data_IF_609361496742
#
_entry.id   IF_609361496742
#
_cell.length_a   1.000
_cell.length_b   1.000
_cell.length_c   1.000
_cell.angle_alpha   90.00
_cell.angle_beta   90.00
_cell.angle_gamma   90.00
#
_symmetry.space_group_name_H-M   'P 1'
#
loop_
_entity.id
_entity.type
_entity.pdbx_description
1 polymer ?
#
# COMPACT_ATOMS: atom_id res chain seq x y z
N UNK A 1 14.59 1.15 3.40
CA UNK A 1 13.71 1.77 2.75
C UNK A 1 14.26 1.13 0.97
N UNK A 2 13.27 0.78 0.20
CA UNK A 2 13.62 0.07 -0.73
C UNK A 2 13.71 1.13 -1.98
N UNK A 3 15.14 1.80 -2.12
CA UNK A 3 15.33 3.01 -2.79
C UNK A 3 14.79 3.10 -4.54
N UNK A 4 15.43 1.63 -4.76
CA UNK A 4 15.40 1.20 -6.35
C UNK A 4 14.18 0.86 -6.62
N UNK A 5 13.67 0.18 -6.25
CA UNK A 5 11.46 0.05 -6.31
C UNK A 5 11.13 1.06 -6.82
N UNK A 6 11.03 2.08 -5.88
CA UNK A 6 11.01 3.93 -6.42
C UNK A 6 11.72 4.35 -7.14
N UNK A 7 12.95 4.55 -7.65
CA UNK A 7 14.00 4.90 -8.44
C UNK A 7 13.11 4.41 -10.41
N UNK A 8 12.70 3.36 -10.25
CA UNK A 8 11.62 2.80 -11.41
C UNK A 8 10.65 2.88 -11.53
N UNK A 9 10.02 3.63 -10.34
CA UNK A 9 8.74 3.51 -10.41
C UNK A 9 8.06 4.95 -11.32
N UNK A 10 7.26 4.77 -12.34
CA UNK A 10 6.34 5.99 -13.25
C UNK A 10 5.01 6.36 -12.24
N UNK A 11 4.85 7.60 -13.02
CA UNK A 11 3.43 7.54 -12.72
C UNK A 11 2.27 6.71 -13.04
N UNK A 12 1.78 6.44 -12.82
CA UNK A 12 0.40 5.38 -12.67
C UNK A 12 0.83 3.79 -12.66
N UNK A 13 2.04 3.50 -12.13
CA UNK A 13 2.78 2.25 -12.01
C UNK A 13 1.32 2.21 -10.78
N UNK A 14 1.25 0.93 -10.27
CA UNK A 14 0.32 0.11 -9.22
C UNK A 14 1.26 -0.46 -8.37
N UNK A 15 2.07 0.00 -7.30
CA UNK A 15 3.01 -0.74 -6.34
C UNK A 15 2.09 -1.49 -5.24
N UNK A 16 2.29 -2.60 -4.72
CA UNK A 16 1.49 -3.72 -4.02
C UNK A 16 2.94 -3.68 -3.00
N UNK A 17 2.93 -3.59 -1.94
CA UNK A 17 3.73 -3.08 -0.72
C UNK A 17 3.08 -3.57 0.98
N UNK A 18 3.85 -3.64 1.76
CA UNK A 18 3.95 -3.53 3.40
C UNK A 18 5.18 -2.77 3.52
N UNK A 19 5.75 -1.82 2.99
CA UNK A 19 6.81 -1.19 3.26
C UNK A 19 6.20 0.57 2.99
N UNK A 20 6.63 1.61 3.44
CA UNK A 20 6.90 2.57 4.13
C UNK A 20 7.44 3.80 2.93
N UNK A 21 8.22 3.08 2.16
CA UNK A 21 9.09 4.05 1.73
C UNK A 21 7.63 4.46 0.47
N UNK A 22 6.87 4.06 0.44
CA UNK A 22 5.47 4.07 -0.82
C UNK A 22 5.36 5.30 -0.60
N UNK A 23 5.43 6.62 0.59
CA UNK A 23 4.92 7.64 0.72
C UNK A 23 6.11 8.21 -0.91
N UNK A 24 6.96 7.78 -1.39
CA UNK A 24 7.79 8.27 -2.15
C UNK A 24 7.10 8.17 -3.83
N UNK A 25 6.54 7.34 -3.98
CA UNK A 25 5.44 6.34 -5.15
C UNK A 25 4.61 6.97 -5.52
N UNK A 26 3.77 7.33 -4.11
CA UNK A 26 2.13 8.47 -4.17
C UNK A 26 2.94 10.16 -4.63
N UNK A 27 4.33 10.23 -4.02
CA UNK A 27 4.79 11.22 -4.89
C UNK A 27 5.06 11.92 -6.27
N UNK A 28 5.38 10.42 -6.84
CA UNK A 28 5.31 10.67 -8.07
C UNK A 28 4.66 10.01 -9.05
N UNK A 29 2.99 10.40 -8.28
CA UNK A 29 1.94 9.81 -8.96
C UNK A 29 1.69 8.49 -9.25
N UNK A 30 2.22 7.33 -8.40
CA UNK A 30 1.80 5.82 -8.35
C UNK A 30 0.59 5.76 -7.75
N UNK A 31 -0.57 4.82 -7.86
CA UNK A 31 -0.62 3.72 -6.77
C UNK A 31 -0.14 3.27 -6.38
N UNK A 32 -0.61 2.98 -4.92
CA UNK A 32 -0.10 1.98 -3.98
C UNK A 32 -0.93 1.25 -3.28
N UNK A 33 -1.08 -0.07 -2.92
CA UNK A 33 -2.37 -0.54 -1.65
C UNK A 33 -1.08 -1.27 -0.90
N UNK A 34 -1.37 -1.87 0.23
CA UNK A 34 -1.42 -2.71 1.11
C UNK A 34 -1.82 -4.16 0.87
N UNK A 35 -1.32 -5.27 1.40
CA UNK A 35 -1.69 -6.66 0.84
C UNK A 35 -2.82 -7.05 1.78
N UNK A 36 -3.48 -6.08 2.43
CA UNK A 36 -4.73 -6.15 3.08
C UNK A 36 -6.07 -5.74 2.29
N UNK A 37 -5.54 -5.13 1.14
CA UNK A 37 -6.91 -4.45 0.21
C UNK A 37 -6.63 -2.91 0.64
N UNK A 38 -6.21 -2.50 1.48
CA UNK A 38 -5.98 -0.96 2.08
C UNK A 38 -5.28 -0.20 0.78
N UNK A 39 -5.48 1.08 0.55
CA UNK A 39 -5.06 1.66 -0.47
C UNK A 39 -4.37 2.81 -0.16
N UNK A 40 -3.29 3.31 0.02
CA UNK A 40 -2.30 4.59 0.42
C UNK A 40 -3.17 5.44 -0.41
N UNK A 41 -3.25 6.41 -0.02
CA UNK A 41 -3.53 7.98 -0.06
C UNK A 41 -3.21 9.21 0.92
N UNK A 42 -2.81 10.14 0.33
CA UNK A 42 -1.92 11.13 0.94
C UNK A 42 -2.92 11.43 2.00
N UNK A 43 -4.44 10.95 2.37
CA UNK A 43 -4.91 11.25 3.41
C UNK A 43 -4.95 10.30 4.24
N UNK A 44 -4.28 9.22 4.10
CA UNK A 44 -4.42 8.13 5.10
C UNK A 44 -2.75 7.80 5.53
N UNK A 45 -1.74 8.02 4.69
CA UNK A 45 -0.72 7.42 5.10
C UNK A 45 -0.15 8.12 6.20
N UNK A 46 -0.33 8.82 6.65
CA UNK A 46 0.05 9.35 8.03
C UNK A 46 -0.37 8.29 9.40
N UNK A 47 -1.84 8.15 9.41
CA UNK A 47 -2.37 6.92 9.97
C UNK A 47 -1.41 5.71 9.83
N UNK A 48 -1.45 5.04 8.91
CA UNK A 48 -1.24 4.03 8.20
C UNK A 48 0.54 3.85 8.65
N UNK A 49 1.28 5.10 8.82
CA UNK A 49 2.91 5.08 9.48
C UNK A 49 2.65 4.98 10.53
N UNK A 50 1.95 6.05 11.18
CA UNK A 50 1.65 5.10 13.23
C UNK A 50 1.30 4.42 13.00
N UNK A 51 0.03 3.67 13.07
CA UNK A 51 -0.17 2.33 12.89
C UNK A 51 0.97 1.13 13.29
N UNK A 52 2.27 1.52 12.11
CA UNK A 52 2.95 0.78 11.94
C UNK A 52 3.70 1.22 13.35
N UNK A 53 4.13 2.30 13.54
CA UNK A 53 4.97 2.62 14.49
C UNK A 53 5.13 2.71 15.49
N UNK A 54 3.69 2.29 16.67
CA UNK A 54 2.59 1.50 17.14
C UNK A 54 2.64 0.20 17.43
N UNK A 55 2.86 -0.34 16.18
CA UNK A 55 2.64 -1.93 15.97
C UNK A 55 4.09 -2.81 16.38
N UNK A 56 5.54 -1.82 15.99
CA UNK A 56 6.35 -1.98 16.12
C UNK A 56 7.47 -1.64 17.69
N UNK A 57 6.80 -0.71 18.29
CA UNK A 57 6.84 -0.22 19.58
C UNK A 57 6.42 -1.51 20.65
N UNK A 58 4.76 -1.87 19.97
CA UNK A 58 4.47 -2.87 20.94
C UNK A 58 5.20 -4.60 20.59
N UNK A 59 5.48 -4.71 19.48
CA UNK A 59 6.93 -5.66 19.77
C UNK A 59 8.30 -5.62 20.26
N UNK A 60 8.07 -4.47 20.49
CA UNK A 60 10.11 -4.26 21.26
C UNK A 60 9.68 -4.26 22.83
N UNK A 61 8.63 -3.77 23.52
CA UNK A 61 8.36 -3.52 24.23
C UNK A 61 7.80 -4.72 25.26
N UNK A 62 7.07 -5.62 24.26
CA UNK A 62 6.77 -6.90 25.32
C UNK A 62 8.26 -7.70 24.95
N UNK A 63 9.18 -7.46 25.97
CA UNK A 63 10.43 -8.42 26.26
C UNK A 63 10.06 -9.82 26.89
N UNK A 64 8.47 -10.34 27.40
CA UNK A 64 7.95 -11.50 27.81
C UNK A 64 6.85 -11.70 27.24
N UNK A 65 6.83 -13.24 26.82
CA UNK A 65 5.54 -13.61 26.42
C UNK A 65 4.81 -13.39 25.04
N UNK A 66 4.75 -14.43 24.48
CA UNK A 66 3.99 -14.22 22.96
C UNK A 66 3.11 -13.19 22.51
N UNK A 67 3.70 -12.30 22.08
CA UNK A 67 2.87 -12.03 20.59
C UNK A 67 2.67 -12.83 19.79
N UNK A 68 1.58 -13.60 19.66
CA UNK A 68 1.20 -13.90 18.31
C UNK A 68 1.85 -13.89 17.02
N UNK A 69 2.30 -14.32 16.21
CA UNK A 69 2.47 -14.40 15.20
C UNK A 69 1.67 -13.90 14.48
N UNK A 70 1.91 -12.80 13.42
CA UNK A 70 0.69 -12.28 12.33
C UNK A 70 0.06 -13.51 11.78
N UNK A 71 -1.70 -13.22 12.01
CA UNK A 71 -2.53 -14.81 11.74
C UNK A 71 -2.00 -14.70 10.49
N UNK A 72 -1.83 -15.97 9.98
CA UNK A 72 -2.01 -16.62 8.80
C UNK A 72 -2.83 -16.18 7.83
N UNK A 73 -2.89 -15.33 6.53
CA UNK A 73 -3.63 -14.78 5.24
C UNK A 73 -5.32 -15.76 5.43
N UNK A 74 -6.62 -15.20 5.17
CA UNK A 74 -7.53 -16.04 5.19
C UNK A 74 -7.89 -15.78 3.60
N UNK A 75 -8.94 -16.38 3.45
CA UNK A 75 -9.50 -16.24 1.86
C UNK A 75 -10.23 -14.90 2.04
N UNK A 76 -11.06 -14.68 2.72
CA UNK A 76 -11.51 -12.78 2.85
C UNK A 76 -10.33 -12.31 3.07
N UNK A 77 -9.57 -12.37 2.96
CA UNK A 77 -8.25 -11.35 2.91
C UNK A 77 -7.63 -11.28 1.39
N UNK A 78 -8.15 -12.47 1.08
CA UNK A 78 -7.35 -12.64 -0.45
C UNK A 78 -8.54 -12.17 -1.08
N UNK A 79 -9.69 -11.98 -1.01
CA UNK A 79 -10.85 -11.83 -1.23
C UNK A 79 -10.96 -10.00 -1.62
N UNK A 80 -11.20 -9.59 0.04
CA UNK A 80 -10.43 -8.10 -0.15
C UNK A 80 -9.57 -7.48 -1.35
N UNK A 81 -8.41 -8.16 -0.71
CA UNK A 81 -7.35 -7.95 -1.88
C UNK A 81 -7.69 -7.76 -3.00
N UNK A 82 -7.95 -8.74 -3.79
CA UNK A 82 -8.88 -8.73 -5.32
C UNK A 82 -9.05 -7.79 -4.99
N UNK A 83 -10.39 -7.69 -4.64
CA UNK A 83 -12.14 -6.36 -5.00
C UNK A 83 -10.87 -5.16 -4.98
N UNK A 84 -9.89 -4.99 -4.08
CA UNK A 84 -9.34 -3.20 -3.93
C UNK A 84 -8.19 -3.77 -5.12
N UNK A 85 -7.87 -4.44 -5.05
CA UNK A 85 -6.98 -4.36 -6.62
C UNK A 85 -7.50 -4.29 -7.92
N UNK A 86 -8.59 -4.79 -7.94
CA UNK A 86 -9.04 -4.97 -9.36
C UNK A 86 -9.67 -3.34 -9.34
N UNK A 87 -10.40 -2.65 -8.54
CA UNK A 87 -10.50 -1.46 -8.44
C UNK A 87 -9.61 -0.11 -9.06
N UNK A 88 -8.56 -0.45 -8.05
CA UNK A 88 -7.12 0.05 -8.17
C UNK A 88 -6.72 0.19 -9.89
N UNK A 89 -6.63 -0.87 -10.59
CA UNK A 89 -6.35 -1.57 -11.97
C UNK A 89 -7.51 -0.31 -12.69
N UNK A 90 -8.71 -0.29 -12.43
CA UNK A 90 -9.84 0.33 -13.46
C UNK A 90 -9.56 1.45 -13.06
N UNK A 91 -9.04 2.52 -11.73
CA UNK A 91 -8.82 3.83 -11.53
C UNK A 91 -7.67 4.06 -12.32
N UNK A 92 -6.67 3.29 -12.54
CA UNK A 92 -5.40 3.62 -13.24
C UNK A 92 -5.67 4.11 -14.62
N UNK A 93 -6.86 3.03 -15.03
CA UNK A 93 -6.85 2.96 -16.62
C UNK A 93 -8.04 3.87 -17.03
N UNK A 94 -9.00 4.13 -16.43
CA UNK A 94 -9.60 5.39 -16.95
C UNK A 94 -9.19 7.05 -16.71
N UNK A 95 -8.26 6.89 -16.16
CA UNK A 95 -7.46 8.18 -15.98
C UNK A 95 -6.38 8.30 -17.71
N UNK A 96 -6.37 6.81 -17.90
CA UNK A 96 -5.23 7.29 -19.10
C UNK A 96 -6.29 7.69 -20.13
N UNK A 97 -7.76 7.36 -20.34
CA UNK A 97 -8.41 7.66 -21.58
C UNK A 97 -9.16 9.26 -21.32
N UNK A 98 -9.14 9.77 -20.38
CA UNK A 98 -9.27 11.41 -20.04
C UNK A 98 -8.23 12.01 -20.11
N UNK A 99 -7.03 11.64 -20.24
CA UNK A 99 -5.36 12.54 -20.40
C UNK A 99 -5.76 12.33 -22.00
N UNK A 100 -5.84 11.19 -22.47
CA UNK A 100 -5.30 11.28 -24.01
C UNK A 100 -6.92 11.61 -25.04
N UNK A 101 -8.18 11.96 -24.08
CA UNK A 101 -9.73 12.48 -24.96
C UNK A 101 -9.45 13.84 -24.94
N UNK A 102 -8.12 14.76 -25.17
CA UNK A 102 -7.80 16.06 -25.28
C UNK A 102 -7.58 15.98 -26.77
N UNK A 103 -7.84 15.65 -27.77
CA UNK A 103 -7.31 16.13 -29.16
C UNK A 103 -8.58 16.98 -29.90
#
# INVERSE_FOLDING_TARGET
>A
MDYKLISICQKRDIIVSQDYGITLALSKGAYAIHQSGKWYTNENIDQMLMERHLNKKLRRSSHKNHIKEPKKRTQKDDERFALAFEKMILTATEKEENTHGII
#
